data_IF_977181011941
#
_entry.id   IF_977181011941
#
_cell.length_a   1.000
_cell.length_b   1.000
_cell.length_c   1.000
_cell.angle_alpha   90.00
_cell.angle_beta   90.00
_cell.angle_gamma   90.00
#
_symmetry.space_group_name_H-M   'P 1'
#
loop_
_entity.id
_entity.type
_entity.pdbx_description
1 polymer ?
#
# COMPACT_ATOMS: atom_id res chain seq x y z
N UNK A 1 -36.08 -15.84 3.88
CA UNK A 1 -34.91 -15.89 3.72
C UNK A 1 -34.22 -14.71 2.97
N UNK A 2 -33.44 -14.39 3.66
CA UNK A 2 -32.13 -13.25 3.28
C UNK A 2 -31.47 -14.22 2.81
N UNK A 3 -31.52 -13.67 1.46
CA UNK A 3 -29.94 -13.98 0.31
C UNK A 3 -29.11 -13.35 0.86
N UNK A 4 -28.05 -13.99 2.06
CA UNK A 4 -26.86 -13.70 2.47
C UNK A 4 -25.49 -13.41 1.49
N UNK A 5 -26.18 -12.51 0.25
CA UNK A 5 -25.34 -12.39 -0.74
C UNK A 5 -23.42 -12.37 -0.11
N UNK A 6 -22.74 -13.57 -0.79
CA UNK A 6 -21.77 -13.56 -0.10
C UNK A 6 -20.81 -12.14 -0.40
N UNK A 7 -20.52 -11.53 1.37
CA UNK A 7 -19.97 -10.19 0.94
C UNK A 7 -18.42 -10.25 0.56
N UNK A 8 -18.41 -9.14 -0.85
CA UNK A 8 -16.83 -9.04 -1.48
C UNK A 8 -15.46 -8.99 -0.34
N UNK A 9 -14.86 -9.42 -0.58
CA UNK A 9 -13.18 -9.27 0.25
C UNK A 9 -12.71 -8.44 -0.61
N UNK A 10 -11.54 -7.60 0.48
CA UNK A 10 -10.79 -6.48 -0.65
C UNK A 10 -9.50 -6.88 0.63
N UNK A 11 -8.26 -6.66 0.12
CA UNK A 11 -7.47 -6.73 0.81
C UNK A 11 -6.41 -5.33 0.61
N UNK A 12 -5.96 -4.50 1.67
CA UNK A 12 -5.13 -3.35 1.62
C UNK A 12 -3.66 -3.54 2.54
N UNK A 13 -2.75 -3.05 1.29
CA UNK A 13 -1.52 -3.59 1.50
C UNK A 13 -0.82 -2.24 1.90
N UNK A 14 -0.51 -2.03 3.11
CA UNK A 14 0.02 -0.80 3.78
C UNK A 14 1.34 -1.32 4.01
N UNK A 15 3.01 -1.30 3.42
CA UNK A 15 4.20 -1.74 3.94
C UNK A 15 4.85 -0.68 4.56
N UNK A 16 3.91 -0.17 6.15
CA UNK A 16 4.25 0.40 6.95
C UNK A 16 3.40 1.07 7.98
N UNK A 17 3.59 1.73 8.93
CA UNK A 17 2.27 2.03 9.97
C UNK A 17 0.87 2.23 9.48
N UNK A 18 0.38 1.23 9.84
CA UNK A 18 -1.19 1.53 9.11
C UNK A 18 -1.83 2.61 9.85
N UNK A 19 -1.44 3.13 11.19
CA UNK A 19 -1.93 4.24 12.02
C UNK A 19 -1.64 5.44 11.11
N UNK A 20 -0.67 5.74 10.87
CA UNK A 20 -0.02 7.07 9.96
C UNK A 20 -0.51 6.70 8.13
N UNK A 21 -0.84 5.86 8.31
CA UNK A 21 -1.78 5.90 6.39
C UNK A 21 -3.17 6.42 6.35
N UNK A 22 -3.09 7.85 6.85
CA UNK A 22 -5.08 7.98 6.44
C UNK A 22 -5.62 7.83 5.07
N UNK A 23 -4.85 7.92 4.17
CA UNK A 23 -5.64 7.61 3.27
C UNK A 23 -5.78 6.48 2.45
N UNK A 24 -5.41 5.31 3.15
CA UNK A 24 -5.10 3.60 3.44
C UNK A 24 -6.43 3.64 4.12
N UNK A 25 -6.70 3.82 5.26
CA UNK A 25 -7.60 4.25 6.23
C UNK A 25 -9.16 4.78 5.51
N UNK A 26 -8.71 5.83 4.80
CA UNK A 26 -9.87 5.88 3.87
C UNK A 26 -10.32 4.76 3.06
N UNK A 27 -9.49 4.64 2.35
CA UNK A 27 -9.81 3.66 1.50
C UNK A 27 -10.67 2.55 1.48
N UNK A 28 -10.17 1.61 3.06
CA UNK A 28 -10.46 0.76 3.88
C UNK A 28 -12.05 0.83 4.10
N UNK A 29 -12.17 2.46 4.94
CA UNK A 29 -14.23 3.06 5.01
C UNK A 29 -14.46 2.52 4.09
N UNK A 30 -14.07 3.61 3.00
CA UNK A 30 -15.01 3.12 1.62
C UNK A 30 -15.53 1.83 1.54
N UNK A 31 -15.00 1.04 1.65
CA UNK A 31 -15.03 -0.20 0.75
C UNK A 31 -15.93 -0.87 2.13
N UNK A 32 -15.73 -0.34 3.42
CA UNK A 32 -16.58 -0.80 4.35
C UNK A 32 -18.07 -0.69 4.18
N UNK A 33 -18.43 0.84 3.83
CA UNK A 33 -19.36 1.35 3.57
C UNK A 33 -20.03 0.98 2.33
N UNK A 34 -19.32 -0.18 1.52
CA UNK A 34 -20.02 -0.51 0.23
C UNK A 34 -20.10 -2.30 0.20
N UNK A 35 -20.00 -2.07 1.88
CA UNK A 35 -20.43 -3.64 2.40
C UNK A 35 -19.59 -4.63 1.98
N UNK A 36 -17.88 -4.42 1.69
CA UNK A 36 -17.18 -5.47 1.52
C UNK A 36 -16.17 -5.48 2.97
N UNK A 37 -16.12 -6.47 2.69
CA UNK A 37 -14.74 -7.38 4.39
C UNK A 37 -13.30 -6.81 3.42
N UNK A 38 -12.74 -6.23 4.70
CA UNK A 38 -10.82 -5.66 4.09
C UNK A 38 -10.32 -6.11 5.37
N UNK A 39 -9.77 -7.06 4.66
CA UNK A 39 -7.80 -6.89 5.64
C UNK A 39 -7.14 -5.92 5.14
N UNK A 40 -6.24 -4.75 5.88
CA UNK A 40 -5.39 -4.50 6.33
C UNK A 40 -4.27 -4.94 6.58
N UNK A 41 -3.37 -4.91 5.60
CA UNK A 41 -1.83 -5.91 6.07
C UNK A 41 -0.62 -4.61 5.88
N UNK A 42 -0.29 -4.55 7.22
CA UNK A 42 0.56 -3.66 7.66
C UNK A 42 1.35 -3.96 8.46
N UNK A 43 2.36 -2.76 9.06
CA UNK A 43 2.85 -2.62 10.78
C UNK A 43 2.30 -1.72 11.95
N UNK A 44 1.91 -2.61 12.81
CA UNK A 44 1.13 -1.74 14.29
C UNK A 44 2.33 -0.64 14.50
N UNK A 45 1.56 0.19 15.24
CA UNK A 45 2.30 1.23 15.83
C UNK A 45 1.30 2.01 16.24
N UNK A 46 1.17 3.56 15.46
CA UNK A 46 0.00 4.43 16.04
C UNK A 46 -1.81 3.58 16.08
N UNK A 47 -2.66 4.14 16.25
CA UNK A 47 -3.85 3.74 16.73
C UNK A 47 -4.57 4.20 15.57
N UNK A 48 -5.16 2.98 14.50
CA UNK A 48 -5.87 3.48 13.36
C UNK A 48 -7.63 4.71 13.66
N UNK A 49 -8.08 5.13 12.81
CA UNK A 49 -9.30 5.44 13.47
C UNK A 49 -10.38 4.67 13.88
N UNK A 50 -10.77 5.11 14.54
CA UNK A 50 -11.56 4.39 15.34
C UNK A 50 -13.23 4.00 14.60
N UNK A 51 -13.35 4.41 13.28
CA UNK A 51 -14.51 3.29 12.87
C UNK A 51 -13.59 2.14 12.06
N UNK A 52 -12.90 2.59 12.08
CA UNK A 52 -11.97 1.07 11.61
C UNK A 52 -11.80 -0.24 12.84
N UNK A 53 -11.70 0.58 13.84
CA UNK A 53 -11.05 -0.46 15.17
C UNK A 53 -12.91 -1.05 15.79
N UNK A 54 -13.90 0.03 15.42
CA UNK A 54 -15.38 -0.58 15.81
C UNK A 54 -15.93 -1.63 14.95
N UNK A 55 -15.16 -1.90 13.89
CA UNK A 55 -16.08 -2.78 12.39
C UNK A 55 -15.97 -4.21 12.34
N UNK A 56 -16.78 -4.90 12.72
CA UNK A 56 -16.49 -5.67 12.21
C UNK A 56 -16.42 -6.56 11.24
N UNK A 57 -16.58 -5.75 10.31
CA UNK A 57 -15.76 -6.05 8.59
C UNK A 57 -14.25 -5.90 8.17
N UNK A 58 -13.68 -5.25 9.41
CA UNK A 58 -12.19 -4.92 9.11
C UNK A 58 -11.74 -5.72 9.83
N UNK A 59 -10.08 -6.05 9.33
CA UNK A 59 -9.31 -7.31 10.36
C UNK A 59 -7.86 -6.53 10.02
N UNK A 60 -7.40 -6.14 11.16
CA UNK A 60 -5.81 -5.86 11.08
C UNK A 60 -4.61 -7.23 10.99
N UNK A 61 -4.27 -7.30 10.16
CA UNK A 61 -2.96 -8.28 9.82
C UNK A 61 -1.59 -7.57 9.83
N UNK A 62 -1.57 -7.96 11.24
CA UNK A 62 0.20 -6.95 11.01
C UNK A 62 1.34 -8.07 10.88
N UNK A 63 2.58 -7.44 9.95
CA UNK A 63 3.38 -7.89 9.47
C UNK A 63 4.43 -7.73 10.95
N UNK A 64 5.44 -9.01 11.25
CA UNK A 64 6.46 -8.86 12.06
C UNK A 64 7.61 -7.95 11.99
N UNK A 65 8.09 -7.13 12.78
CA UNK A 65 8.53 -6.26 12.78
C UNK A 65 9.70 -6.29 12.20
N UNK A 66 10.81 -5.82 10.92
CA UNK A 66 11.75 -6.04 10.41
C UNK A 66 12.81 -5.33 11.82
N UNK A 67 13.91 -6.90 11.64
CA UNK A 67 15.37 -7.22 12.72
C UNK A 67 15.77 -5.85 12.04
N UNK A 68 16.95 -4.87 13.42
CA UNK A 68 17.66 -3.89 12.89
C UNK A 68 18.97 -4.17 12.34
N UNK A 69 18.95 -4.84 10.67
CA UNK A 69 20.15 -5.48 10.77
C UNK A 69 21.25 -4.49 10.10
N UNK A 70 20.98 -3.41 10.36
CA UNK A 70 22.01 -2.29 10.64
C UNK A 70 22.95 -2.13 11.44
N UNK A 71 22.30 -2.28 12.69
CA UNK A 71 23.63 -3.25 14.22
C UNK A 71 24.68 -4.27 13.72
N UNK A 72 24.22 -5.02 12.63
CA UNK A 72 25.68 -6.69 12.29
C UNK A 72 25.53 -6.57 11.11
N UNK A 73 25.13 -5.70 10.03
CA UNK A 73 25.81 -5.45 8.77
C UNK A 73 26.01 -3.98 7.99
N UNK A 74 26.99 -3.88 7.19
CA UNK A 74 26.80 -2.57 6.06
C UNK A 74 25.83 -2.35 5.63
N UNK A 75 25.73 -1.18 5.56
CA UNK A 75 23.97 -0.74 5.15
C UNK A 75 23.59 -1.03 4.15
N UNK A 76 24.27 -1.75 2.40
CA UNK A 76 24.12 -2.08 1.37
C UNK A 76 23.06 -3.24 2.44
N UNK A 77 24.01 -4.56 2.61
CA UNK A 77 23.90 -5.73 2.76
C UNK A 77 22.57 -5.45 4.06
N UNK A 78 22.13 -4.52 5.06
CA UNK A 78 21.12 -4.36 6.07
C UNK A 78 20.01 -3.93 5.50
N UNK A 79 20.15 -3.26 4.25
CA UNK A 79 19.28 -3.16 3.02
C UNK A 79 18.44 -4.35 2.62
N UNK A 80 19.29 -4.75 2.12
CA UNK A 80 19.21 -6.22 1.18
C UNK A 80 18.59 -6.87 2.06
N UNK A 81 18.59 -7.47 3.67
CA UNK A 81 18.21 -8.38 4.16
C UNK A 81 17.09 -7.66 4.80
N UNK A 82 16.99 -6.53 4.87
CA UNK A 82 15.54 -5.73 4.98
C UNK A 82 14.23 -6.32 4.05
N UNK A 83 14.60 -5.45 2.88
CA UNK A 83 13.74 -5.74 1.45
C UNK A 83 13.47 -7.50 1.45
N UNK A 84 14.28 -8.75 1.93
CA UNK A 84 13.99 -10.35 1.61
C UNK A 84 13.42 -9.92 3.60
N UNK A 85 13.51 -9.80 4.12
CA UNK A 85 12.80 -10.43 5.08
C UNK A 85 11.50 -9.63 5.01
N UNK A 86 10.78 -8.56 4.48
CA UNK A 86 10.30 -7.62 4.28
C UNK A 86 9.15 -8.64 2.94
N UNK A 87 9.64 -8.78 2.29
CA UNK A 87 9.70 -9.52 1.24
C UNK A 87 8.87 -11.53 1.57
N UNK A 88 9.41 -11.47 1.90
CA UNK A 88 9.03 -13.36 2.43
C UNK A 88 7.62 -12.95 3.63
N UNK A 89 8.04 -12.18 4.90
CA UNK A 89 6.62 -11.97 5.35
C UNK A 89 5.47 -11.66 5.16
N UNK A 90 5.71 -10.62 3.85
CA UNK A 90 4.69 -9.56 3.54
C UNK A 90 3.63 -11.28 2.94
N UNK A 91 4.91 -11.67 1.65
CA UNK A 91 4.11 -12.88 0.92
C UNK A 91 3.29 -13.81 1.89
N UNK A 92 4.12 -14.34 2.90
CA UNK A 92 3.85 -15.51 4.36
C UNK A 92 2.42 -14.66 4.66
N UNK A 93 2.35 -13.25 5.49
CA UNK A 93 0.81 -13.08 5.78
C UNK A 93 -0.01 -13.04 4.52
N UNK A 94 -0.09 -12.97 3.26
CA UNK A 94 -1.16 -12.90 2.14
C UNK A 94 -1.19 -14.00 2.30
N UNK A 95 -0.70 -15.29 1.95
CA UNK A 95 -1.20 -16.47 2.32
C UNK A 95 -1.77 -17.54 2.82
N UNK A 96 -1.30 -16.73 4.35
CA UNK A 96 -1.62 -17.63 5.82
C UNK A 96 -2.60 -16.77 6.65
N UNK A 97 -2.65 -15.39 6.33
CA UNK A 97 -3.61 -14.77 7.47
C UNK A 97 -4.08 -13.89 7.36
N UNK A 98 -4.54 -13.86 5.62
CA UNK A 98 -6.34 -13.21 5.25
C UNK A 98 -7.36 -13.85 5.41
N UNK A 99 -8.34 -13.39 5.63
CA UNK A 99 -10.00 -14.19 6.21
C UNK A 99 -10.04 -14.87 5.38
N UNK A 100 -10.05 -13.99 3.81
CA UNK A 100 -10.45 -14.95 2.52
C UNK A 100 -9.34 -14.25 1.44
N UNK A 101 -9.61 -15.33 0.58
CA UNK A 101 -8.46 -14.99 -0.75
C UNK A 101 -9.66 -13.49 -1.04
N UNK A 102 -9.02 -12.35 -1.26
CA UNK A 102 -9.41 -11.18 -1.97
C UNK A 102 -9.91 -11.39 -3.37
N UNK A 103 -10.64 -9.90 -3.53
CA UNK A 103 -11.25 -9.77 -5.33
C UNK A 103 -10.55 -8.85 -5.45
N UNK A 104 -9.88 -8.21 -4.80
CA UNK A 104 -8.99 -6.82 -4.68
C UNK A 104 -8.35 -6.82 -3.85
N UNK A 105 -6.95 -6.13 -4.44
CA UNK A 105 -6.12 -5.83 -3.65
C UNK A 105 -5.78 -4.91 -4.24
N UNK A 106 -5.54 -3.92 -2.89
CA UNK A 106 -5.07 -2.55 -3.20
C UNK A 106 -3.49 -2.54 -2.08
N UNK A 107 -2.42 -1.63 -3.24
CA UNK A 107 -1.09 -1.49 -2.59
C UNK A 107 -0.88 -0.06 -2.37
N UNK A 108 -0.31 0.13 -1.13
CA UNK A 108 0.09 1.96 -0.78
C UNK A 108 1.37 1.81 -1.67
N UNK A 109 1.77 3.01 -2.65
CA UNK A 109 3.31 3.33 -3.09
C UNK A 109 3.57 4.45 -2.74
N UNK A 110 4.29 5.21 -1.97
CA UNK A 110 5.35 4.28 -1.70
C UNK A 110 5.08 3.43 -0.40
N UNK A 111 5.98 1.88 0.21
CA UNK A 111 7.26 1.47 -0.92
C UNK A 111 6.92 0.63 -1.74
N UNK A 112 7.84 0.73 -3.12
CA UNK A 112 7.33 -0.39 -4.00
C UNK A 112 8.15 -1.54 -3.67
N UNK A 113 9.38 -0.99 -3.20
CA UNK A 113 10.74 -2.38 -3.46
C UNK A 113 9.90 -3.13 -1.49
N UNK A 114 9.77 -4.54 -1.42
CA UNK A 114 9.18 -5.48 -2.19
C UNK A 114 7.50 -5.42 -2.40
N UNK A 115 7.04 -4.59 -2.17
CA UNK A 115 5.66 -4.76 -1.86
C UNK A 115 4.90 -4.72 -3.39
N UNK A 116 5.58 -4.32 -4.16
CA UNK A 116 4.66 -4.64 -5.74
C UNK A 116 4.51 -5.54 -6.11
N UNK A 117 6.25 -6.55 -6.46
CA UNK A 117 6.36 -7.59 -6.86
C UNK A 117 5.80 -7.97 -6.39
N UNK A 118 5.47 -8.56 -4.68
CA UNK A 118 5.28 -9.25 -4.19
C UNK A 118 3.15 -9.57 -4.19
N UNK A 119 2.99 -8.33 -3.99
CA UNK A 119 1.49 -8.40 -4.45
C UNK A 119 0.44 -8.82 -5.62
N UNK A 120 1.64 -8.16 -6.79
CA UNK A 120 1.33 -8.76 -8.27
C UNK A 120 1.90 -10.11 -8.10
N UNK A 121 2.54 -10.53 -7.42
CA UNK A 121 2.66 -12.49 -7.43
C UNK A 121 1.53 -12.91 -7.09
N UNK A 122 1.59 -12.80 -5.47
CA UNK A 122 0.06 -12.93 -5.39
C UNK A 122 -1.41 -12.80 -6.12
N UNK A 123 -1.13 -11.88 -6.47
CA UNK A 123 -2.61 -11.82 -7.51
C UNK A 123 -2.81 -12.68 -8.83
N UNK A 124 -1.44 -12.36 -9.32
CA UNK A 124 -0.98 -13.30 -10.46
C UNK A 124 -1.34 -15.15 -9.92
N UNK A 125 -0.86 -15.36 -8.75
CA UNK A 125 -1.28 -16.55 -8.34
C UNK A 125 -2.74 -16.80 -8.15
N UNK A 126 -3.57 -16.41 -7.26
CA UNK A 126 -4.81 -16.22 -6.80
C UNK A 126 -5.77 -15.52 -7.86
N UNK A 127 -5.51 -15.47 -9.04
CA UNK A 127 -6.21 -14.33 -9.75
C UNK A 127 -6.82 -13.12 -9.30
N UNK A 128 -6.15 -12.69 -8.12
CA UNK A 128 -6.65 -11.32 -7.57
C UNK A 128 -6.54 -9.93 -8.69
N UNK A 129 -7.70 -8.81 -8.61
CA UNK A 129 -7.11 -7.97 -9.36
C UNK A 129 -6.49 -7.39 -8.45
N UNK A 130 -5.16 -6.81 -8.74
CA UNK A 130 -3.97 -5.51 -8.62
C UNK A 130 -4.46 -4.50 -8.67
N UNK A 131 -4.47 -3.43 -7.71
CA UNK A 131 -4.08 -2.13 -7.84
C UNK A 131 -3.54 -1.54 -6.87
N UNK A 132 -2.91 -0.34 -7.61
CA UNK A 132 -1.93 0.37 -6.85
C UNK A 132 -2.63 1.81 -6.63
N UNK A 133 -2.20 2.41 -5.56
CA UNK A 133 -2.37 3.71 -5.44
C UNK A 133 -0.78 4.36 -5.35
N UNK A 134 -0.61 5.42 -6.15
CA UNK A 134 0.47 6.18 -6.10
C UNK A 134 0.11 7.47 -5.71
N UNK A 135 1.29 7.37 -4.27
CA UNK A 135 1.30 9.05 -3.48
C UNK A 135 2.85 9.70 -3.94
N UNK A 136 3.70 8.59 -4.43
CA UNK A 136 4.91 9.32 -4.36
C UNK A 136 6.07 8.14 -5.35
N UNK A 137 6.57 8.42 -5.84
CA UNK A 137 7.55 7.10 -6.59
C UNK A 137 8.63 6.89 -5.39
N UNK A 138 8.54 5.76 -5.57
CA UNK A 138 9.89 5.17 -4.45
C UNK A 138 10.92 5.33 -5.02
N UNK A 139 11.56 5.76 -6.59
CA UNK A 139 12.69 5.88 -6.07
C UNK A 139 12.70 7.86 -6.26
N UNK A 140 12.00 8.87 -6.11
CA UNK A 140 12.66 9.87 -6.16
C UNK A 140 12.56 10.02 -4.40
N UNK A 141 11.78 9.62 -3.44
CA UNK A 141 12.30 9.75 -2.12
C UNK A 141 13.78 8.85 -1.67
N UNK A 142 13.73 7.68 -2.74
CA UNK A 142 15.17 7.28 -2.41
C UNK A 142 16.23 8.12 -2.95
N UNK A 143 16.05 8.84 -3.85
CA UNK A 143 17.01 9.76 -4.60
C UNK A 143 17.47 10.73 -3.57
N UNK A 144 16.59 11.33 -2.49
CA UNK A 144 16.87 12.51 -1.60
C UNK A 144 17.56 12.08 -0.90
N UNK A 145 18.19 10.51 -0.54
CA UNK A 145 18.75 9.83 0.78
C UNK A 145 20.37 9.70 -0.42
N UNK A 146 19.94 9.07 -1.21
CA UNK A 146 21.61 8.27 -1.99
C UNK A 146 21.85 9.17 -2.78
N UNK A 147 20.79 10.28 -3.63
CA UNK A 147 21.31 11.33 -4.74
C UNK A 147 21.08 10.54 -6.04
N UNK A 148 20.65 11.55 -6.71
CA UNK A 148 20.10 10.74 -8.24
C UNK A 148 20.70 9.86 -9.32
N UNK A 149 22.22 10.44 -9.03
CA UNK A 149 23.58 9.31 -9.78
C UNK A 149 23.20 7.74 -9.05
N UNK A 150 22.54 8.18 -8.14
CA UNK A 150 23.10 6.19 -7.38
C UNK A 150 22.35 4.99 -7.79
N UNK A 151 23.22 4.32 -8.28
CA UNK A 151 23.01 3.12 -8.91
C UNK A 151 21.24 2.38 -8.38
N UNK A 152 21.49 2.53 -7.00
CA UNK A 152 19.88 1.87 -6.58
C UNK A 152 18.91 2.86 -6.66
N UNK A 153 19.11 4.34 -6.79
CA UNK A 153 17.93 4.89 -7.26
C UNK A 153 17.80 4.46 -9.03
N UNK A 154 18.51 4.23 -9.60
CA UNK A 154 17.74 3.69 -10.90
C UNK A 154 17.34 2.51 -10.73
N UNK A 155 18.38 1.57 -10.14
CA UNK A 155 17.31 0.42 -10.24
C UNK A 155 15.99 0.20 -9.79
N UNK A 156 16.25 1.09 -8.58
CA UNK A 156 14.15 0.86 -8.03
C UNK A 156 13.61 1.60 -9.23
N UNK A 157 13.92 2.99 -10.06
CA UNK A 157 12.91 3.44 -10.94
C UNK A 157 12.75 2.15 -11.87
N UNK A 158 13.44 1.57 -12.27
CA UNK A 158 13.32 0.49 -13.69
C UNK A 158 12.28 -0.66 -12.66
N UNK A 159 12.74 -1.14 -11.65
CA UNK A 159 11.64 -1.92 -10.71
C UNK A 159 10.28 -1.14 -10.53
N UNK A 160 10.07 0.07 -10.38
CA UNK A 160 9.09 0.87 -9.90
C UNK A 160 8.06 0.62 -11.54
N UNK A 161 8.95 1.32 -12.26
CA UNK A 161 8.23 1.22 -13.77
C UNK A 161 7.89 0.25 -14.32
N UNK A 162 8.55 -1.14 -14.07
CA UNK A 162 8.23 -2.43 -14.68
C UNK A 162 7.12 -2.96 -14.18
N UNK A 163 7.27 -2.71 -12.71
CA UNK A 163 6.28 -3.75 -11.62
C UNK A 163 5.02 -3.00 -11.40
N UNK A 164 4.85 -1.99 -11.94
CA UNK A 164 3.45 -0.69 -11.55
C UNK A 164 2.73 -1.13 -13.20
N UNK A 165 3.60 -1.93 -14.40
CA UNK A 165 2.42 -2.27 -15.67
C UNK A 165 1.76 -3.07 -15.18
N UNK A 166 1.72 -3.85 -14.40
CA UNK A 166 1.48 -5.43 -14.11
C UNK A 166 -0.08 -5.25 -13.51
N UNK A 167 -0.50 -3.98 -12.74
CA UNK A 167 -1.93 -3.38 -12.16
C UNK A 167 -2.79 -3.45 -12.84
N UNK A 168 -3.97 -3.69 -12.75
CA UNK A 168 -5.28 -3.86 -13.59
C UNK A 168 -5.97 -2.52 -13.22
N UNK A 169 -5.52 -1.57 -12.38
CA UNK A 169 -6.40 -0.29 -12.20
C UNK A 169 -5.46 0.40 -11.55
N UNK A 170 -5.08 1.54 -11.68
CA UNK A 170 -4.13 2.62 -10.58
C UNK A 170 -4.93 3.44 -10.29
N UNK A 171 -4.63 4.48 -9.11
CA UNK A 171 -4.90 5.46 -8.45
C UNK A 171 -3.93 6.26 -8.36
N UNK A 172 -3.86 7.72 -8.63
CA UNK A 172 -3.23 8.81 -7.74
C UNK A 172 -3.72 9.91 -6.66
N UNK A 173 -2.85 10.70 -6.51
CA UNK A 173 -2.77 11.43 -5.50
C UNK A 173 -2.98 13.00 -6.80
N UNK A 174 -2.91 13.33 -7.53
CA UNK A 174 -2.12 14.14 -8.50
C UNK A 174 -2.75 13.90 -9.96
N UNK A 175 -3.10 15.03 -10.18
CA UNK A 175 -3.41 15.23 -12.14
C UNK A 175 -2.03 15.09 -12.78
N UNK A 176 -0.90 16.03 -12.40
CA UNK A 176 0.46 15.87 -12.83
C UNK A 176 0.85 14.36 -12.83
N UNK A 177 1.01 13.53 -11.46
CA UNK A 177 1.19 12.44 -11.66
C UNK A 177 0.50 11.42 -12.33
N UNK A 178 -0.84 11.82 -12.59
CA UNK A 178 -1.59 10.74 -14.00
C UNK A 178 -1.24 11.06 -15.01
N UNK A 179 -0.57 12.20 -15.46
CA UNK A 179 -0.06 12.54 -16.67
C UNK A 179 1.21 11.95 -16.88
N UNK A 180 1.91 12.38 -15.80
CA UNK A 180 3.40 11.16 -15.22
C UNK A 180 3.44 10.20 -16.03
N UNK A 181 2.46 9.28 -15.16
CA UNK A 181 2.58 7.74 -15.01
C UNK A 181 1.97 7.03 -16.60
N UNK A 182 1.32 8.33 -17.27
CA UNK A 182 0.92 7.47 -18.24
C UNK A 182 1.68 7.88 -19.87
N UNK A 183 2.08 9.28 -19.65
CA UNK A 183 3.42 9.93 -20.45
C UNK A 183 4.75 9.12 -20.30
N UNK A 184 5.35 8.92 -19.11
CA UNK A 184 6.51 8.48 -19.19
C UNK A 184 6.58 6.31 -19.05
N UNK A 185 5.07 6.24 -17.84
CA UNK A 185 5.09 5.31 -17.67
C UNK A 185 4.32 3.74 -18.49
N UNK A 186 3.53 4.46 -19.16
CA UNK A 186 2.98 4.09 -19.95
C UNK A 186 1.59 3.81 -18.82
N UNK A 187 1.04 4.17 -17.54
CA UNK A 187 -0.01 3.51 -16.84
C UNK A 187 -0.50 4.54 -16.85
N UNK A 188 -2.75 3.56 -16.74
CA UNK A 188 -3.26 4.61 -16.86
C UNK A 188 -4.08 4.70 -15.70
N UNK A 189 -3.88 6.00 -14.56
CA UNK A 189 -4.59 5.70 -13.29
C UNK A 189 -5.53 6.74 -12.90
N UNK A 190 -6.45 6.82 -12.21
CA UNK A 190 -7.20 7.93 -11.68
C UNK A 190 -7.16 8.91 -11.06
N UNK A 191 -7.35 9.70 -10.84
CA UNK A 191 -7.08 10.86 -9.57
C UNK A 191 -7.90 10.68 -8.55
N UNK A 192 -7.50 10.55 -7.60
CA UNK A 192 -7.98 10.31 -6.25
C UNK A 192 -7.35 12.18 -5.20
N UNK A 193 -8.18 12.76 -5.10
CA UNK A 193 -7.18 13.74 -4.25
C UNK A 193 -7.32 13.61 -2.87
N UNK A 194 -6.46 13.89 -2.00
CA UNK A 194 -6.43 13.72 -0.88
C UNK A 194 -7.54 14.70 -0.50
N UNK A 195 -8.56 14.50 0.05
CA UNK A 195 -9.47 15.47 1.29
C UNK A 195 -9.43 14.70 2.81
N UNK A 196 -9.56 15.84 3.31
CA UNK A 196 -9.73 16.23 4.91
C UNK A 196 -11.61 15.47 5.15
N UNK A 197 -11.68 14.30 5.72
CA UNK A 197 -13.30 13.82 6.15
C UNK A 197 -13.70 15.09 6.98
N UNK A 198 -14.94 14.88 6.84
CA UNK A 198 -15.70 16.18 7.22
C UNK A 198 -16.01 16.01 8.85
N UNK A 199 -15.27 14.94 9.70
CA UNK A 199 -14.55 15.47 10.86
C UNK A 199 -13.40 16.45 11.19
N UNK A 200 -12.88 16.64 9.94
CA UNK A 200 -11.93 17.86 10.19
C UNK A 200 -12.82 19.57 10.05
N UNK A 201 -12.70 20.10 10.37
CA UNK A 201 -13.52 21.59 10.62
C UNK A 201 -12.37 22.70 10.66
N UNK A 202 -13.03 23.89 9.63
CA UNK A 202 -11.62 24.74 9.71
C UNK A 202 -11.90 25.44 11.43
N UNK A 203 -10.33 25.28 11.54
CA UNK A 203 -10.57 26.18 13.22
C UNK A 203 -10.61 27.12 13.23
N UNK A 204 -11.17 27.83 14.17
CA UNK A 204 -11.75 29.27 14.29
C UNK A 204 -10.43 30.10 14.60
N UNK A 205 -10.55 31.17 13.13
CA UNK A 205 -9.56 32.55 13.88
C UNK A 205 -9.35 33.22 15.08
N UNK A 206 -8.82 32.87 15.90
CA UNK A 206 -8.57 33.60 17.18
C UNK A 206 -7.62 35.04 16.40
N UNK A 207 -8.25 35.83 16.55
CA UNK A 207 -7.36 37.35 16.90
C UNK A 207 -6.34 37.27 17.76
#
# INVERSE_FOLDING_TARGET
MTDISKKKNACIVVLGDIGRSPRMQYHALSLVKEGFQVDIVGYSGSTPISDLLESDSVHFQYLPLVPDFKNYLPNLLAFVFKVFFQAITLFWCLNARLTNIPHYLLVQNPPAIPSISICWLYCLLFNVKFIIDWHNYAYTILSLSLGQENMLVRLSRVYERYFGRFSKANLCVTRAMRSDLKENWNIEARTLHDRPPDRFRPTSRKE
#
